data_IF_796396972354
#
_entry.id   IF_796396972354
#
_cell.length_a   1.000
_cell.length_b   1.000
_cell.length_c   1.000
_cell.angle_alpha   90.00
_cell.angle_beta   90.00
_cell.angle_gamma   90.00
#
_symmetry.space_group_name_H-M   'P 1'
#
loop_
_entity.id
_entity.type
_entity.pdbx_description
1 polymer ?
#
# COMPACT_ATOMS: atom_id res chain seq x y z
N UNK A 1 3.84 -0.71 -15.29
CA UNK A 1 3.51 0.41 -14.13
C UNK A 1 4.09 1.30 -14.04
N UNK A 2 3.37 2.26 -14.09
CA UNK A 2 3.98 3.96 -14.39
C UNK A 2 4.16 4.41 -13.30
N UNK A 3 5.37 5.11 -13.03
CA UNK A 3 5.51 6.06 -12.20
C UNK A 3 4.79 7.30 -12.04
N UNK A 4 4.03 7.41 -10.63
CA UNK A 4 3.22 8.23 -10.34
C UNK A 4 4.10 9.52 -9.60
N UNK A 5 4.69 9.21 -8.82
CA UNK A 5 5.57 10.25 -7.92
C UNK A 5 6.97 9.11 -7.58
N UNK A 6 7.84 9.64 -6.60
CA UNK A 6 8.76 8.51 -6.12
C UNK A 6 8.31 8.11 -5.26
N UNK A 7 7.27 8.16 -4.60
CA UNK A 7 6.94 7.02 -3.52
C UNK A 7 5.92 6.49 -3.91
N UNK A 8 4.81 6.78 -4.95
CA UNK A 8 3.56 6.20 -5.78
C UNK A 8 3.79 5.37 -7.42
N UNK A 9 3.05 4.26 -7.22
CA UNK A 9 3.35 3.72 -8.88
C UNK A 9 1.81 3.52 -9.13
N UNK A 10 1.48 3.45 -10.16
CA UNK A 10 0.51 2.87 -10.50
C UNK A 10 0.34 1.43 -11.60
N UNK A 11 -0.38 0.70 -11.46
CA UNK A 11 -0.60 -1.03 -11.93
C UNK A 11 -1.81 -1.01 -13.19
N UNK A 12 -2.90 0.53 -12.95
CA UNK A 12 -3.95 0.03 -13.70
C UNK A 12 -4.84 1.27 -13.05
N UNK A 13 -6.27 1.07 -14.05
CA UNK A 13 -7.39 1.54 -13.26
C UNK A 13 -7.68 1.42 -11.74
N UNK A 14 -7.93 2.22 -10.74
CA UNK A 14 -8.04 2.09 -9.74
C UNK A 14 -7.15 0.66 -8.55
N UNK A 15 -5.39 0.71 -8.95
CA UNK A 15 -5.22 0.18 -8.41
C UNK A 15 -3.37 1.03 -8.36
N UNK A 16 -2.92 1.32 -6.77
CA UNK A 16 -1.91 2.58 -6.77
C UNK A 16 -1.15 1.36 -5.54
N UNK A 17 0.07 1.58 -5.69
CA UNK A 17 1.18 0.65 -4.93
C UNK A 17 2.20 1.47 -4.60
N UNK A 18 2.65 1.61 -3.47
CA UNK A 18 3.46 2.86 -2.33
C UNK A 18 4.24 2.16 -1.80
N UNK A 19 5.47 2.51 -1.05
CA UNK A 19 6.59 2.15 -0.48
C UNK A 19 6.35 2.40 0.79
N UNK A 20 6.40 1.76 1.89
CA UNK A 20 6.19 1.69 3.01
C UNK A 20 7.43 2.10 3.79
N UNK A 21 8.01 3.00 4.63
CA UNK A 21 8.92 3.02 5.14
C UNK A 21 8.99 2.01 6.52
N UNK A 22 7.47 1.78 6.86
CA UNK A 22 7.68 1.52 8.41
C UNK A 22 7.80 -0.38 8.06
N UNK A 23 7.58 -0.49 7.17
CA UNK A 23 7.79 -1.93 6.57
C UNK A 23 9.04 -2.86 5.79
N UNK A 24 9.16 -1.30 5.15
CA UNK A 24 9.98 -1.65 4.38
C UNK A 24 9.69 -2.54 3.18
N UNK A 25 8.41 -2.47 2.88
CA UNK A 25 8.18 -3.26 1.46
C UNK A 25 7.03 -2.37 0.84
N UNK A 26 6.48 -2.70 -0.47
CA UNK A 26 5.52 -2.43 -1.64
C UNK A 26 4.22 -2.83 -0.83
N UNK A 27 3.27 -1.87 -1.10
CA UNK A 27 1.78 -2.38 -0.54
C UNK A 27 0.81 -1.81 -1.74
N UNK A 28 0.36 -2.43 -1.95
CA UNK A 28 -1.46 -2.40 -2.69
C UNK A 28 -2.24 -1.46 -2.01
N UNK A 29 -3.01 -0.66 -3.17
CA UNK A 29 -4.24 -0.02 -2.50
C UNK A 29 -4.73 0.11 -3.82
N UNK A 30 -6.16 -0.30 -3.34
CA UNK A 30 -7.33 -0.28 -4.50
C UNK A 30 -8.23 0.52 -3.94
N UNK A 31 -8.65 2.01 -5.09
CA UNK A 31 -9.46 2.91 -5.30
C UNK A 31 -10.00 3.45 -5.96
N UNK A 32 -11.49 3.81 -6.10
CA UNK A 32 -12.40 4.34 -7.28
C UNK A 32 -13.37 3.35 -6.52
N UNK A 33 -14.05 2.87 -7.54
CA UNK A 33 -15.59 2.12 -7.65
C UNK A 33 -15.10 0.37 -8.22
N UNK A 34 -15.75 -0.66 -8.02
CA UNK A 34 -15.71 -2.00 -7.89
C UNK A 34 -15.16 -3.17 -6.86
N UNK A 35 -15.35 -4.36 -6.63
CA UNK A 35 -15.57 -4.87 -5.80
C UNK A 35 -14.49 -5.04 -4.74
N UNK A 36 -14.86 -5.47 -3.22
CA UNK A 36 -14.31 -5.57 -2.25
C UNK A 36 -13.68 -4.11 -1.56
N UNK A 37 -12.67 -4.03 -0.76
CA UNK A 37 -12.53 -2.57 0.08
C UNK A 37 -11.82 -1.97 -0.97
N UNK A 38 -11.94 -0.17 -0.96
CA UNK A 38 -11.57 0.57 -1.61
C UNK A 38 -11.64 1.97 -0.75
N UNK A 39 -10.46 2.16 -1.06
CA UNK A 39 -9.78 3.70 -0.41
C UNK A 39 -9.97 4.70 -1.25
N UNK A 40 -10.98 6.17 -0.54
CA UNK A 40 -10.63 7.54 -1.19
C UNK A 40 -9.23 7.60 -1.46
N UNK A 41 -9.14 8.57 -2.37
CA UNK A 41 -7.59 9.32 -2.54
C UNK A 41 -8.08 10.21 -2.82
N UNK A 42 -6.77 11.21 -2.23
CA UNK A 42 -6.87 13.07 -3.07
C UNK A 42 -6.74 13.22 -4.20
N UNK A 43 -6.64 12.47 -5.08
CA UNK A 43 -5.72 12.88 -6.00
C UNK A 43 -4.12 13.11 -6.22
N UNK A 44 -3.77 13.36 -4.63
CA UNK A 44 -2.27 14.11 -5.23
C UNK A 44 -1.20 13.59 -4.29
N UNK A 45 0.04 13.08 -5.64
CA UNK A 45 0.61 11.97 -5.80
C UNK A 45 2.01 12.57 -5.28
N UNK A 46 1.76 13.83 -4.80
CA UNK A 46 3.46 14.18 -3.83
C UNK A 46 2.97 14.06 -2.23
N UNK A 47 1.95 14.02 -2.32
CA UNK A 47 1.45 14.21 -1.33
C UNK A 47 -0.33 13.44 -0.50
N UNK A 48 0.05 11.50 -1.27
CA UNK A 48 -0.98 10.70 -1.05
C UNK A 48 -1.55 10.71 0.31
N UNK A 49 -2.84 11.42 0.56
CA UNK A 49 -4.10 10.37 1.50
C UNK A 49 -5.03 9.96 1.07
N UNK A 50 -4.95 8.90 1.95
CA UNK A 50 -6.36 7.99 1.65
C UNK A 50 -7.28 7.96 2.99
N UNK A 51 -8.54 7.29 2.41
CA UNK A 51 -9.28 7.63 3.04
C UNK A 51 -10.32 6.17 3.37
N UNK A 52 -10.73 5.58 4.29
CA UNK A 52 -10.10 6.09 5.70
C UNK A 52 -8.55 5.68 5.58
N UNK A 53 -8.15 5.94 7.17
CA UNK A 53 -5.95 4.89 7.07
C UNK A 53 -5.51 4.03 6.58
N UNK A 54 -5.16 3.76 6.30
CA UNK A 54 -4.24 2.59 5.42
C UNK A 54 -3.55 1.79 7.23
N UNK A 55 -4.62 0.39 6.96
CA UNK A 55 -4.25 -0.61 8.14
C UNK A 55 -3.07 -1.37 7.70
N UNK A 56 -2.16 -1.04 7.59
CA UNK A 56 -1.11 -2.43 6.98
C UNK A 56 -0.88 -3.34 8.34
N UNK A 57 -0.74 -4.23 7.93
CA UNK A 57 -0.76 -5.85 9.22
C UNK A 57 0.34 -6.85 8.53
N UNK A 58 0.64 -6.47 6.94
CA UNK A 58 1.91 -6.98 6.74
C UNK A 58 3.05 -6.62 6.52
N UNK A 59 4.32 -7.33 6.79
CA UNK A 59 5.80 -6.79 6.58
C UNK A 59 6.15 -7.48 7.69
N UNK A 60 8.00 -7.77 7.26
CA UNK A 60 9.12 -8.21 8.94
C UNK A 60 8.78 -7.46 9.97
N UNK A 61 8.13 -6.36 9.95
CA UNK A 61 8.63 -5.01 11.42
C UNK A 61 6.84 -5.05 12.02
N UNK A 62 6.52 -5.58 11.21
CA UNK A 62 4.63 -5.45 11.70
C UNK A 62 4.35 -6.53 12.92
N UNK A 63 3.98 -5.86 13.97
CA UNK A 63 4.14 -6.19 15.43
C UNK A 63 3.20 -7.03 15.56
N UNK A 64 2.82 -8.52 16.05
CA UNK A 64 1.95 -9.70 15.98
C UNK A 64 2.57 -10.78 15.11
N UNK A 65 3.85 -10.33 14.44
CA UNK A 65 3.78 -11.52 13.71
C UNK A 65 5.00 -12.40 14.77
N UNK A 66 5.01 -13.75 14.06
CA UNK A 66 5.81 -14.51 15.57
C UNK A 66 7.41 -14.19 14.35
N UNK A 67 8.24 -14.29 15.56
CA UNK A 67 9.63 -13.83 14.95
C UNK A 67 10.07 -15.12 14.24
N UNK A 68 10.44 -14.46 13.49
CA UNK A 68 11.27 -15.58 11.67
C UNK A 68 10.12 -16.51 11.31
N UNK A 69 8.73 -15.88 11.22
CA UNK A 69 7.47 -16.38 9.90
C UNK A 69 7.18 -15.43 9.14
N UNK A 70 8.30 -14.70 8.59
CA UNK A 70 7.76 -14.00 7.56
C UNK A 70 7.42 -14.73 6.48
N UNK A 71 6.59 -14.29 5.09
CA UNK A 71 6.46 -14.34 3.89
C UNK A 71 7.56 -14.62 3.30
N UNK A 72 8.85 -13.75 3.43
CA UNK A 72 9.99 -13.75 3.22
C UNK A 72 11.40 -14.65 3.99
N UNK A 73 10.67 -15.64 4.85
CA UNK A 73 11.80 -16.27 5.26
C UNK A 73 11.81 -17.79 4.51
N UNK A 74 10.18 -18.16 3.52
CA UNK A 74 10.04 -19.12 2.79
C UNK A 74 10.55 -18.82 1.14
#
# INVERSE_FOLDING_TARGET
MSALSPILRQAGEGTLFFYCPGCNQTHQVRIGQGDGPRWGYNGNRDKPTFTPSLLIRSGHYVGGGQPGNCWCDY
#
